data_IF_365632251729
#
_entry.id   IF_365632251729
#
_cell.length_a   1.000
_cell.length_b   1.000
_cell.length_c   1.000
_cell.angle_alpha   90.00
_cell.angle_beta   90.00
_cell.angle_gamma   90.00
#
_symmetry.space_group_name_H-M   'P 1'
#
loop_
_entity.id
_entity.type
_entity.pdbx_description
1 polymer ?
#
# COMPACT_ATOMS: atom_id res chain seq x y z
N UNK A 1 -34.17 -2.22 -2.73
CA UNK A 1 -32.88 -3.08 -2.51
C UNK A 1 -31.61 -1.86 -2.35
N UNK A 2 -31.19 -2.07 -1.47
CA UNK A 2 -30.26 -0.86 -0.74
C UNK A 2 -29.36 -1.48 0.03
N UNK A 3 -28.79 -2.55 0.44
CA UNK A 3 -27.67 -3.08 1.62
C UNK A 3 -26.73 -3.68 1.28
N UNK A 4 -26.26 -4.06 -0.29
CA UNK A 4 -24.76 -4.32 -0.55
C UNK A 4 -23.82 -3.84 -1.07
N UNK A 5 -23.91 -2.46 -1.11
CA UNK A 5 -22.80 -1.46 -0.65
C UNK A 5 -21.91 -1.65 0.50
N UNK A 6 -21.74 -1.65 1.77
CA UNK A 6 -21.05 -1.34 2.26
C UNK A 6 -20.33 -3.25 2.69
N UNK A 7 -20.61 -4.20 2.34
CA UNK A 7 -19.93 -5.71 2.75
C UNK A 7 -19.10 -6.13 1.24
N UNK A 8 -19.49 -5.07 -0.39
CA UNK A 8 -18.51 -5.09 -1.34
C UNK A 8 -17.27 -4.30 -1.39
N UNK A 9 -17.65 -2.98 -0.19
CA UNK A 9 -16.34 -2.26 -0.06
C UNK A 9 -15.62 -3.25 0.79
N UNK A 10 -15.79 -3.83 1.81
CA UNK A 10 -15.27 -4.62 3.10
C UNK A 10 -14.32 -6.01 2.55
N UNK A 11 -14.94 -6.41 1.00
CA UNK A 11 -14.08 -7.36 0.25
C UNK A 11 -12.58 -6.79 -0.27
N UNK A 12 -12.37 -5.98 -0.78
CA UNK A 12 -11.42 -5.78 -1.50
C UNK A 12 -10.51 -5.06 -0.63
N UNK A 13 -11.22 -4.66 0.71
CA UNK A 13 -10.25 -4.38 1.82
C UNK A 13 -9.54 -5.87 2.28
N UNK A 14 -10.78 -6.50 2.48
CA UNK A 14 -9.96 -8.26 2.87
C UNK A 14 -8.98 -8.63 2.18
N UNK A 15 -8.71 -8.80 1.01
CA UNK A 15 -8.31 -9.08 -0.16
C UNK A 15 -6.74 -8.56 -0.19
N UNK A 16 -7.09 -6.78 0.68
CA UNK A 16 -5.34 -6.42 0.35
C UNK A 16 -4.46 -6.54 1.83
N UNK A 17 -5.30 -6.77 2.50
CA UNK A 17 -4.95 -7.33 4.17
C UNK A 17 -4.51 -8.72 3.76
N UNK A 18 -4.73 -9.36 3.06
CA UNK A 18 -4.53 -11.08 2.97
C UNK A 18 -3.18 -10.78 2.01
N UNK A 19 -3.14 -9.84 1.30
CA UNK A 19 -1.74 -10.06 0.46
C UNK A 19 -0.74 -8.80 1.56
N UNK A 20 -1.15 -8.08 1.87
CA UNK A 20 -0.20 -7.44 3.52
C UNK A 20 0.31 -8.92 4.32
N UNK A 21 -0.89 -9.52 5.02
CA UNK A 21 0.10 -10.96 5.61
C UNK A 21 1.12 -11.53 5.04
N UNK A 22 0.36 -11.72 3.57
CA UNK A 22 1.24 -12.64 2.73
C UNK A 22 2.77 -12.36 2.29
N UNK A 23 3.09 -10.87 2.67
CA UNK A 23 4.41 -10.25 1.88
C UNK A 23 4.63 -10.63 3.29
N UNK A 24 4.45 -10.52 4.74
CA UNK A 24 5.15 -9.95 5.58
C UNK A 24 5.55 -12.10 6.29
N UNK A 25 4.30 -12.74 5.99
CA UNK A 25 4.94 -13.86 6.41
C UNK A 25 5.93 -14.78 5.94
N UNK A 26 5.87 -14.48 4.26
CA UNK A 26 7.26 -14.97 3.16
C UNK A 26 8.28 -13.83 2.96
N UNK A 27 8.24 -12.31 3.37
CA UNK A 27 9.49 -11.69 3.01
C UNK A 27 10.21 -11.06 3.91
N UNK A 28 9.45 -11.49 5.27
CA UNK A 28 9.97 -10.66 6.75
C UNK A 28 9.72 -11.81 7.88
N UNK A 29 9.67 -13.13 7.40
CA UNK A 29 9.37 -14.03 8.10
C UNK A 29 8.93 -14.09 9.50
N UNK A 30 7.67 -13.44 9.51
CA UNK A 30 6.75 -13.19 10.27
C UNK A 30 7.56 -11.68 11.45
N UNK A 31 8.04 -11.05 10.72
CA UNK A 31 9.14 -9.71 11.44
C UNK A 31 10.30 -10.60 12.70
N UNK A 32 10.51 -12.01 12.40
CA UNK A 32 11.15 -12.17 13.04
C UNK A 32 12.88 -11.96 12.96
N UNK A 33 13.79 -11.24 12.98
CA UNK A 33 14.76 -10.45 13.10
C UNK A 33 15.82 -11.46 12.44
N UNK A 34 15.68 -12.55 12.04
CA UNK A 34 16.68 -13.77 11.68
C UNK A 34 17.45 -13.82 10.44
N UNK A 35 16.92 -12.63 9.67
CA UNK A 35 17.17 -12.76 8.53
C UNK A 35 16.19 -13.33 7.50
N UNK A 36 16.12 -13.34 6.26
CA UNK A 36 15.53 -13.85 5.26
C UNK A 36 16.03 -14.96 5.12
N UNK A 37 16.25 -16.05 4.95
CA UNK A 37 16.96 -17.17 4.60
C UNK A 37 17.09 -17.33 3.25
N UNK A 38 16.03 -16.62 2.28
CA UNK A 38 15.51 -16.04 1.06
C UNK A 38 16.96 -16.03 0.04
N UNK A 39 17.43 -15.94 -1.13
CA UNK A 39 18.61 -15.75 -1.82
C UNK A 39 17.78 -14.45 -2.78
N UNK A 40 18.60 -13.64 -3.06
CA UNK A 40 17.90 -12.46 -3.69
C UNK A 40 17.18 -12.56 -5.24
N UNK A 41 17.46 -13.70 -5.69
CA UNK A 41 16.45 -14.58 -6.73
C UNK A 41 15.20 -15.07 -6.39
N UNK A 42 15.11 -15.90 -5.20
CA UNK A 42 14.03 -15.78 -4.65
C UNK A 42 13.08 -14.16 -4.08
N UNK A 43 13.69 -13.57 -3.25
CA UNK A 43 12.78 -12.07 -3.37
C UNK A 43 12.32 -11.88 -4.23
N UNK A 44 13.06 -11.66 -5.52
CA UNK A 44 12.68 -10.88 -6.64
C UNK A 44 11.54 -11.54 -7.35
N UNK A 45 11.74 -13.23 -7.61
CA UNK A 45 10.81 -14.63 -8.14
C UNK A 45 9.37 -13.75 -7.40
N UNK A 46 9.24 -13.61 -6.03
CA UNK A 46 8.00 -13.58 -4.88
C UNK A 46 7.71 -12.07 -5.26
N UNK A 47 8.29 -11.07 -5.46
CA UNK A 47 8.26 -9.14 -5.66
C UNK A 47 7.39 -10.03 -6.59
N UNK A 48 7.66 -10.60 -8.15
CA UNK A 48 7.00 -10.65 -9.50
C UNK A 48 5.78 -11.04 -9.56
N UNK A 49 5.75 -12.16 -8.69
CA UNK A 49 4.26 -12.96 -8.28
C UNK A 49 3.57 -11.90 -7.48
N UNK A 50 4.00 -11.09 -6.55
CA UNK A 50 2.85 -10.06 -5.57
C UNK A 50 2.56 -8.81 -6.47
N UNK A 51 3.74 -8.14 -7.37
CA UNK A 51 3.07 -7.30 -8.24
C UNK A 51 1.96 -7.20 -8.60
N UNK A 52 2.03 -9.04 -9.42
CA UNK A 52 1.04 -9.76 -10.57
C UNK A 52 -0.40 -9.50 -9.88
N UNK A 53 -0.24 -10.00 -8.59
CA UNK A 53 -1.32 -10.24 -7.96
C UNK A 53 -1.96 -9.22 -7.10
N UNK A 54 -1.28 -7.80 -6.85
CA UNK A 54 -1.76 -6.42 -6.79
C UNK A 54 -2.46 -5.75 -7.85
N UNK A 55 -2.00 -6.24 -9.51
CA UNK A 55 -2.33 -5.44 -10.36
C UNK A 55 -3.68 -6.09 -10.69
N UNK A 56 -3.96 -7.64 -10.48
CA UNK A 56 -5.18 -8.13 -10.55
C UNK A 56 -6.55 -8.07 -9.52
N UNK A 57 -5.70 -7.83 -8.38
CA UNK A 57 -6.46 -7.09 -7.25
C UNK A 57 -6.73 -6.06 -7.42
N UNK A 58 -6.23 -4.81 -8.40
CA UNK A 58 -6.38 -3.64 -8.85
C UNK A 58 -7.46 -3.40 -10.29
N UNK A 59 -7.23 -4.23 -11.03
CA UNK A 59 -8.44 -4.67 -11.84
C UNK A 59 -9.82 -5.00 -11.24
N UNK A 60 -9.58 -5.96 -10.11
CA UNK A 60 -10.48 -6.28 -9.55
C UNK A 60 -11.35 -5.69 -9.08
N UNK A 61 -11.14 -4.38 -8.69
CA UNK A 61 -11.88 -3.25 -7.76
C UNK A 61 -12.78 -3.26 -8.32
N UNK A 62 -14.42 -2.90 -7.57
CA UNK A 62 -15.97 -2.43 -7.96
C UNK A 62 -15.83 -1.24 -8.32
N UNK A 63 -16.96 -0.86 -9.00
CA UNK A 63 -16.99 0.56 -9.69
C UNK A 63 -16.84 1.49 -8.74
N UNK A 64 -16.64 2.72 -8.94
CA UNK A 64 -16.16 3.27 -7.74
C UNK A 64 -14.85 3.80 -7.02
N UNK A 65 -14.54 2.33 -6.67
CA UNK A 65 -13.31 1.96 -6.05
C UNK A 65 -11.94 2.34 -7.40
N UNK A 66 -11.23 3.13 -6.95
CA UNK A 66 -9.69 3.39 -7.61
C UNK A 66 -8.61 3.94 -6.61
N UNK A 67 -7.48 3.44 -7.04
CA UNK A 67 -6.09 3.46 -6.72
C UNK A 67 -6.28 5.41 -6.83
N UNK A 68 -6.41 6.04 -6.12
CA UNK A 68 -6.54 7.41 -6.43
C UNK A 68 -4.76 8.20 -6.24
N UNK A 69 -4.54 8.90 -6.91
CA UNK A 69 -3.67 9.92 -7.32
C UNK A 69 -4.03 11.48 -6.81
N UNK A 70 -2.60 12.06 -5.88
CA UNK A 70 -3.02 13.28 -5.65
C UNK A 70 -3.62 13.76 -6.69
N UNK A 71 -3.67 14.03 -7.49
CA UNK A 71 -3.56 15.11 -9.16
C UNK A 71 -5.04 14.69 -9.12
N UNK A 72 -5.88 13.28 -9.05
CA UNK A 72 -7.21 13.18 -8.96
C UNK A 72 -7.96 13.68 -7.99
N UNK A 73 -7.28 14.02 -6.63
CA UNK A 73 -7.94 14.54 -5.79
C UNK A 73 -8.12 15.71 -5.69
N UNK A 74 -7.00 16.07 -6.40
CA UNK A 74 -7.03 18.09 -6.31
C UNK A 74 -7.95 18.29 -7.79
N UNK A 75 -7.73 17.13 -8.84
CA UNK A 75 -9.13 17.78 -9.59
C UNK A 75 -10.80 17.27 -9.28
N UNK A 76 -10.51 16.61 -8.52
CA UNK A 76 -12.04 16.64 -7.85
C UNK A 76 -12.83 17.82 -6.96
N UNK A 77 -13.42 18.16 -8.17
CA UNK A 77 -13.89 19.88 -7.17
C UNK A 77 -15.97 19.25 -7.13
N UNK A 78 -16.09 18.26 -7.36
CA UNK A 78 -17.23 18.08 -6.84
C UNK A 78 -17.62 17.42 -5.99
N UNK A 79 -18.60 18.44 -4.78
CA UNK A 79 -18.88 17.22 -3.28
C UNK A 79 -19.69 16.08 -3.72
N UNK A 80 -19.62 14.95 -2.91
CA UNK A 80 -20.60 13.83 -3.22
C UNK A 80 -21.76 14.49 -2.45
N UNK A 81 -22.71 14.18 -3.29
CA UNK A 81 -24.17 14.20 -3.11
C UNK A 81 -25.21 13.45 -1.59
N UNK A 82 -23.98 12.45 -2.13
CA UNK A 82 -24.63 11.12 -1.22
C UNK A 82 -23.43 10.83 -0.47
N UNK A 83 -24.25 10.29 0.72
CA UNK A 83 -23.42 9.77 1.70
C UNK A 83 -22.62 8.52 1.37
N UNK A 84 -23.27 7.60 0.16
CA UNK A 84 -22.98 6.37 -0.26
C UNK A 84 -21.26 6.80 -1.21
N UNK A 85 -21.57 8.10 -2.01
CA UNK A 85 -20.48 8.39 -2.91
C UNK A 85 -19.21 8.62 -2.01
N UNK A 86 -19.75 10.23 -1.02
CA UNK A 86 -18.63 10.45 0.51
C UNK A 86 -17.94 8.84 0.69
N UNK A 87 -18.67 8.21 0.91
CA UNK A 87 -17.59 6.65 1.92
C UNK A 87 -17.39 6.16 0.63
N UNK A 88 -17.36 6.15 -0.59
CA UNK A 88 -16.45 5.73 -1.80
C UNK A 88 -14.89 5.76 -1.87
N UNK A 89 -15.13 7.55 -1.43
CA UNK A 89 -14.36 8.06 -2.30
C UNK A 89 -13.35 8.01 -0.92
N UNK A 90 -14.14 7.65 0.89
CA UNK A 90 -13.06 7.60 1.60
C UNK A 90 -12.33 6.03 1.92
N UNK A 91 -13.13 5.30 1.12
CA UNK A 91 -12.58 4.36 1.08
C UNK A 91 -11.49 3.63 0.12
N UNK A 92 -11.24 4.80 -0.98
CA UNK A 92 -10.46 4.70 -2.25
C UNK A 92 -9.53 5.53 -1.57
N UNK A 93 -9.50 6.25 -1.20
CA UNK A 93 -8.25 6.72 -0.22
C UNK A 93 -7.64 6.22 0.85
N UNK A 94 -8.62 5.01 1.54
CA UNK A 94 -8.05 4.54 2.45
C UNK A 94 -7.02 2.85 1.67
N UNK A 95 -7.88 2.90 0.51
CA UNK A 95 -7.09 1.75 -0.26
C UNK A 95 -5.85 2.18 -0.84
N UNK A 96 -5.89 3.47 -1.37
CA UNK A 96 -4.74 3.90 -1.82
C UNK A 96 -3.41 4.04 -1.14
N UNK A 97 -3.81 4.60 0.35
CA UNK A 97 -2.78 4.29 1.42
C UNK A 97 -2.28 2.96 1.52
N UNK A 98 -2.78 2.55 1.48
CA UNK A 98 -2.89 1.20 2.16
C UNK A 98 -1.56 0.16 0.59
N UNK A 99 -2.23 0.59 -0.18
CA UNK A 99 -1.73 0.12 -1.36
C UNK A 99 0.10 0.60 -1.78
N UNK A 100 0.47 2.04 -1.59
CA UNK A 100 1.08 2.35 -1.86
C UNK A 100 2.55 1.98 -0.33
N UNK A 101 1.70 1.43 0.87
CA UNK A 101 2.26 1.33 1.77
C UNK A 101 2.75 -0.28 1.49
N UNK A 102 1.86 -1.02 0.99
CA UNK A 102 1.97 -2.38 0.65
C UNK A 102 3.26 -2.33 -0.42
N UNK A 103 3.34 -1.67 -1.59
CA UNK A 103 4.18 -1.92 -2.46
C UNK A 103 5.77 -1.48 -2.31
N UNK A 104 5.68 -0.32 -0.90
CA UNK A 104 7.22 0.28 -0.22
C UNK A 104 7.44 -1.25 1.00
N UNK A 105 6.70 -1.88 1.75
CA UNK A 105 6.81 -2.89 2.18
C UNK A 105 7.80 -4.38 1.11
N UNK A 106 7.24 -4.26 -0.05
CA UNK A 106 7.26 -5.46 -0.97
C UNK A 106 8.84 -5.67 -1.69
N UNK A 107 9.05 -4.03 -1.52
CA UNK A 107 10.24 -3.78 -2.36
C UNK A 107 11.33 -3.37 -1.28
N UNK A 108 11.21 -3.31 -0.35
CA UNK A 108 12.00 -3.32 1.28
C UNK A 108 13.40 -4.22 1.42
N UNK A 109 13.19 -5.14 0.73
CA UNK A 109 13.74 -6.83 0.66
C UNK A 109 14.59 -6.52 0.14
N UNK A 110 14.93 -5.85 -1.10
CA UNK A 110 15.63 -5.36 -2.19
C UNK A 110 16.63 -4.71 -1.86
N UNK A 111 15.80 -3.44 -1.39
CA UNK A 111 16.78 -2.08 -1.11
C UNK A 111 17.92 -2.29 0.39
N UNK A 112 17.24 -3.23 1.31
CA UNK A 112 18.13 -4.04 2.23
C UNK A 112 19.23 -4.68 1.55
N UNK A 113 18.92 -5.42 0.70
CA UNK A 113 20.17 -6.62 -0.22
C UNK A 113 20.82 -5.35 -0.99
N UNK A 114 20.27 -5.10 -1.62
CA UNK A 114 21.59 -3.55 -2.39
C UNK A 114 22.27 -2.70 -1.34
N UNK A 115 21.82 -2.54 -0.45
CA UNK A 115 22.58 -1.81 0.57
C UNK A 115 23.69 -2.22 1.55
N UNK A 116 23.48 -3.82 1.89
CA UNK A 116 24.62 -4.66 2.41
C UNK A 116 25.54 -5.23 0.81
N UNK A 117 25.32 -5.28 -0.23
CA UNK A 117 26.25 -5.30 -1.32
C UNK A 117 26.64 -4.05 -1.50
N UNK A 118 26.50 -3.22 -1.37
CA UNK A 118 27.52 -1.39 -1.25
C UNK A 118 28.55 -1.82 -0.04
N UNK A 119 28.23 -2.01 0.78
CA UNK A 119 28.85 -2.30 2.36
C UNK A 119 29.80 -3.25 2.04
N UNK A 120 29.89 -4.16 1.69
CA UNK A 120 30.50 -4.70 1.41
C UNK A 120 31.73 -5.10 0.38
N UNK A 121 31.34 -4.26 -0.81
CA UNK A 121 32.09 -3.68 -2.29
C UNK A 121 32.86 -2.38 -1.75
N UNK A 122 32.93 -1.87 -0.39
CA UNK A 122 33.28 -0.61 -0.22
C UNK A 122 34.80 -1.16 -0.20
N UNK A 123 35.29 -2.24 0.26
CA UNK A 123 36.63 -2.78 0.56
C UNK A 123 36.84 -3.03 -0.63
N UNK A 124 36.43 -3.48 -1.84
CA UNK A 124 37.25 -4.08 -2.84
C UNK A 124 36.73 -3.33 -4.22
N UNK A 125 37.98 -2.76 -4.88
CA UNK A 125 37.96 -1.38 -5.70
C UNK A 125 37.55 -2.09 -7.51
N UNK A 126 36.36 -1.91 -7.49
CA UNK A 126 35.56 -2.89 -8.54
C UNK A 126 34.29 -1.80 -9.02
N UNK A 127 34.47 -1.20 -10.41
CA UNK A 127 33.52 -0.27 -10.94
C UNK A 127 32.12 -1.45 -10.73
N UNK A 128 30.99 -0.84 -10.00
CA UNK A 128 29.68 -1.32 -9.69
C UNK A 128 28.57 -0.80 -10.86
N UNK A 129 27.90 -1.96 -11.21
CA UNK A 129 26.56 -1.69 -12.01
C UNK A 129 25.84 -2.23 -10.64
N UNK A 130 24.71 -1.52 -10.33
CA UNK A 130 23.87 -2.08 -9.19
C UNK A 130 22.82 -2.74 -10.21
N UNK A 131 22.39 -4.31 -9.58
CA UNK A 131 21.97 -4.72 -10.15
C UNK A 131 19.92 -4.10 -11.07
N UNK A 132 19.73 -4.35 -11.78
CA UNK A 132 18.74 -3.46 -12.77
C UNK A 132 17.61 -3.66 -11.68
N UNK A 133 17.31 -4.76 -11.31
CA UNK A 133 16.54 -4.70 -10.17
C UNK A 133 16.09 -4.40 -9.20
N UNK A 134 17.20 -4.04 -8.62
CA UNK A 134 17.63 -3.03 -7.52
C UNK A 134 17.09 -1.69 -7.58
N UNK A 135 17.71 -1.31 -9.05
CA UNK A 135 16.86 0.46 -9.25
C UNK A 135 15.39 0.49 -9.56
N UNK A 136 15.17 -0.68 -10.29
CA UNK A 136 13.34 -0.46 -9.95
C UNK A 136 12.50 -0.59 -9.07
N UNK A 137 13.63 -1.48 -7.92
CA UNK A 137 12.69 -1.55 -6.57
C UNK A 137 12.74 -0.18 -5.60
N UNK A 138 13.94 0.47 -5.88
CA UNK A 138 13.82 2.26 -5.86
C UNK A 138 13.05 2.97 -6.33
N UNK A 139 12.77 2.79 -7.45
CA UNK A 139 12.01 3.94 -8.23
C UNK A 139 10.72 3.54 -7.32
N UNK A 140 10.06 2.17 -7.53
CA UNK A 140 8.93 1.93 -6.79
C UNK A 140 9.03 2.46 -5.42
N UNK A 141 9.88 1.99 -4.73
CA UNK A 141 9.10 2.43 -2.90
C UNK A 141 9.48 4.06 -3.17
N UNK A 142 10.20 4.91 -3.94
CA UNK A 142 10.21 6.36 -4.44
C UNK A 142 8.88 7.21 -4.58
N UNK A 143 8.52 6.48 -5.89
CA UNK A 143 6.69 6.69 -6.27
C UNK A 143 5.48 6.56 -5.37
N UNK A 144 6.17 5.62 -4.45
CA UNK A 144 4.73 4.79 -3.81
C UNK A 144 4.98 5.78 -2.21
N UNK A 145 6.21 6.29 -1.88
CA UNK A 145 6.35 7.63 -0.94
C UNK A 145 5.88 8.96 -0.86
N UNK A 146 6.53 9.44 -2.29
CA UNK A 146 5.84 10.22 -3.11
C UNK A 146 4.39 10.15 -2.96
N UNK A 147 3.71 9.38 -3.91
CA UNK A 147 2.20 9.39 -3.69
C UNK A 147 1.82 9.01 -2.27
N UNK A 148 1.63 8.53 -1.47
CA UNK A 148 1.30 8.40 0.29
C UNK A 148 1.55 10.36 0.50
N UNK A 149 2.68 10.59 0.51
CA UNK A 149 2.93 12.11 0.90
C UNK A 149 1.88 12.84 0.32
N UNK A 150 1.74 12.97 -1.31
CA UNK A 150 1.25 13.70 -1.86
C UNK A 150 -0.37 13.70 -1.37
N UNK A 151 -0.73 12.29 -1.45
CA UNK A 151 -2.51 12.23 -0.84
C UNK A 151 -2.33 12.76 0.22
N UNK A 152 -1.07 12.88 1.35
CA UNK A 152 -1.56 13.55 2.52
C UNK A 152 -1.64 14.87 3.07
N UNK A 153 -1.13 15.39 1.80
CA UNK A 153 -0.69 16.71 1.73
C UNK A 153 -1.84 16.85 1.31
N UNK A 154 -2.38 16.91 0.11
CA UNK A 154 -3.69 17.47 -0.36
C UNK A 154 -5.31 17.55 0.26
N UNK A 155 -5.29 16.23 1.61
CA UNK A 155 -6.49 15.86 1.99
C UNK A 155 -5.94 16.79 3.43
N UNK A 156 -4.62 17.55 3.77
CA UNK A 156 -4.62 17.92 5.06
C UNK A 156 -4.87 19.69 5.05
N UNK A 157 -4.55 19.69 3.68
CA UNK A 157 -4.80 21.30 3.37
C UNK A 157 -6.23 21.73 3.00
N UNK A 158 -6.74 20.67 2.51
CA UNK A 158 -7.85 20.87 1.65
C UNK A 158 -8.76 21.68 2.80
N UNK A 159 -9.96 23.03 2.53
CA UNK A 159 -10.31 23.60 3.20
C UNK A 159 -11.73 23.42 2.69
N UNK A 160 -12.28 22.10 2.04
CA UNK A 160 -13.13 21.71 1.88
C UNK A 160 -13.92 20.27 2.21
N UNK A 161 -14.63 19.45 1.73
CA UNK A 161 -15.45 18.24 2.03
C UNK A 161 -14.13 16.56 2.04
N UNK A 162 -12.99 17.16 1.44
CA UNK A 162 -12.05 16.41 1.36
C UNK A 162 -10.97 16.37 2.74
N UNK A 163 -11.34 17.59 3.35
CA UNK A 163 -10.36 17.45 4.41
C UNK A 163 -10.95 16.16 5.36
N UNK A 164 -13.17 16.11 5.61
CA UNK A 164 -13.20 14.58 6.24
C UNK A 164 -12.80 13.22 5.35
N UNK A 165 -11.71 13.28 4.55
CA UNK A 165 -11.56 11.91 3.98
C UNK A 165 -10.73 11.26 4.93
N UNK A 166 -9.81 12.45 5.62
CA UNK A 166 -8.80 11.94 6.30
C UNK A 166 -8.87 11.74 7.55
N UNK A 167 -10.44 12.46 8.35
CA UNK A 167 -10.78 12.31 9.89
C UNK A 167 -11.32 10.79 9.87
N UNK A 168 -10.38 10.53 11.23
CA UNK A 168 -11.04 9.38 12.32
C UNK A 168 -10.52 8.00 11.93
N UNK A 169 -10.18 7.44 10.61
CA UNK A 169 -9.47 5.90 10.14
C UNK A 169 -7.68 5.35 10.58
N UNK A 170 -7.31 6.35 10.99
CA UNK A 170 -6.12 5.98 11.62
C UNK A 170 -6.29 5.53 12.60
N UNK A 171 -7.15 6.09 13.39
CA UNK A 171 -7.28 5.08 14.79
C UNK A 171 -8.33 3.70 14.29
N UNK A 172 -9.08 3.30 13.59
CA UNK A 172 -9.48 2.19 13.28
C UNK A 172 -8.72 1.35 12.64
N UNK A 173 -7.24 1.72 12.02
CA UNK A 173 -6.28 0.54 11.60
C UNK A 173 -5.66 0.56 12.46
N UNK A 174 -5.56 1.18 13.50
CA UNK A 174 -4.37 0.78 14.69
C UNK A 174 -4.90 -0.37 16.17
N UNK A 175 -6.68 0.25 16.22
CA UNK A 175 -6.77 -0.42 17.38
C UNK A 175 -8.74 -1.08 17.08
N UNK A 176 -8.82 -0.99 15.62
CA UNK A 176 -10.19 -1.99 15.36
C UNK A 176 -10.42 -3.11 15.21
N UNK A 177 -9.50 -4.23 15.93
CA UNK A 177 -9.77 -5.58 15.81
C UNK A 177 -9.93 -6.14 17.30
N UNK A 178 -10.26 -4.87 18.21
CA UNK A 178 -10.87 -4.74 19.47
C UNK A 178 -12.14 -4.17 20.04
N UNK A 179 -12.87 -4.96 19.38
CA UNK A 179 -14.47 -4.91 19.88
C UNK A 179 -14.81 -6.85 19.42
N UNK A 180 -14.55 -7.35 21.01
CA UNK A 180 -15.35 -8.73 20.74
C UNK A 180 -17.05 -8.40 20.32
N UNK A 181 -17.35 -9.06 19.11
CA UNK A 181 -18.38 -10.06 19.12
C UNK A 181 -18.53 -11.00 20.38
N UNK A 182 -18.93 -10.44 21.60
CA UNK A 182 -19.44 -11.01 22.72
C UNK A 182 -19.72 -10.28 24.20
N UNK A 183 -21.20 -9.46 23.75
CA UNK A 183 -21.90 -9.11 24.56
C UNK A 183 -22.91 -8.54 24.67
N UNK A 184 -24.41 -9.13 24.19
CA UNK A 184 -25.59 -7.28 24.02
C UNK A 184 -26.15 -7.65 22.39
#
# INVERSE_FOLDING_TARGET
>A
MQQATPIILNEGLSVLYKQLATIIDILFDHNLDTGTSLSINEIISHISTMEDNLCAWQISLPQGLTILSAAGLRDEQQEPITNAEFFSRKFSVMISLRYYNIRTLLHRPTLASMVETCRHTTDDQGSQTLPLVGLHSLEICTESAIATIDIIYELVHASDWRANLLETWWFSLHYGTCAPASLF
#
